data_IF_982789535405
#
_entry.id   IF_982789535405
#
_cell.length_a   1.000
_cell.length_b   1.000
_cell.length_c   1.000
_cell.angle_alpha   90.00
_cell.angle_beta   90.00
_cell.angle_gamma   90.00
#
_symmetry.space_group_name_H-M   'P 1'
#
loop_
_entity.id
_entity.type
_entity.pdbx_description
1 polymer ?
#
# COMPACT_ATOMS: atom_id res chain seq x y z
N UNK A 1 29.92 36.88 -4.36
CA UNK A 1 28.87 36.30 -3.83
C UNK A 1 29.04 34.93 -3.56
N UNK A 2 28.78 34.86 -1.79
CA UNK A 2 28.90 34.00 -0.88
C UNK A 2 27.32 33.24 -0.73
N UNK A 3 26.81 32.22 -0.62
CA UNK A 3 25.61 31.47 -0.95
C UNK A 3 25.87 30.06 0.04
N UNK A 4 24.80 30.07 1.37
CA UNK A 4 25.06 29.32 2.50
C UNK A 4 24.10 28.89 2.19
N UNK A 5 24.07 27.25 1.95
CA UNK A 5 22.48 25.99 2.46
C UNK A 5 22.80 25.59 3.85
N UNK A 6 21.44 25.78 4.48
CA UNK A 6 21.62 24.68 5.88
C UNK A 6 20.58 24.40 5.59
N UNK A 7 19.87 22.79 5.98
CA UNK A 7 19.07 22.14 6.74
C UNK A 7 17.97 22.58 7.57
N UNK A 8 16.75 22.75 7.36
CA UNK A 8 16.19 23.42 8.69
C UNK A 8 15.40 22.28 9.40
N UNK A 9 16.44 21.16 9.42
CA UNK A 9 16.40 19.93 10.18
C UNK A 9 17.53 19.33 10.80
N UNK A 10 17.55 18.38 11.84
CA UNK A 10 18.71 17.75 12.59
C UNK A 10 19.11 16.55 11.39
N UNK A 11 20.23 15.91 12.00
CA UNK A 11 20.28 14.39 11.19
C UNK A 11 20.48 13.49 12.08
N UNK A 12 19.04 12.65 12.23
CA UNK A 12 19.50 10.65 13.10
C UNK A 12 20.15 9.95 12.05
N UNK A 13 20.94 9.32 12.73
CA UNK A 13 21.79 8.27 12.00
C UNK A 13 21.41 7.21 12.77
N UNK A 14 20.95 5.78 11.76
CA UNK A 14 21.00 4.27 11.92
C UNK A 14 21.73 3.59 11.65
N UNK A 15 22.12 2.21 11.82
CA UNK A 15 22.90 1.18 10.94
C UNK A 15 24.47 1.56 12.38
N UNK A 16 25.15 0.03 11.63
CA UNK A 16 26.08 -0.64 12.70
C UNK A 16 27.14 0.54 12.88
N UNK A 17 27.29 1.07 11.68
CA UNK A 17 28.16 2.17 11.23
C UNK A 17 28.26 3.60 11.88
N UNK A 18 26.91 3.76 12.09
CA UNK A 18 26.03 5.19 12.36
C UNK A 18 27.55 6.21 13.34
N UNK A 19 27.41 5.59 14.10
CA UNK A 19 28.65 6.65 15.01
C UNK A 19 30.03 6.65 14.51
N UNK A 20 30.42 5.83 12.98
CA UNK A 20 31.88 6.00 13.10
C UNK A 20 31.92 7.27 11.12
N UNK A 21 30.52 7.05 10.47
CA UNK A 21 30.45 8.32 9.82
C UNK A 21 29.86 9.47 9.78
N UNK A 22 28.38 9.17 10.42
CA UNK A 22 27.78 10.28 10.38
C UNK A 22 28.16 11.51 11.02
N UNK A 23 29.01 11.49 11.93
CA UNK A 23 29.58 13.21 12.70
C UNK A 23 30.43 13.72 11.51
N UNK A 24 30.92 13.15 10.37
CA UNK A 24 31.69 14.26 9.91
C UNK A 24 30.68 14.89 8.89
N UNK A 25 29.49 14.02 8.41
CA UNK A 25 28.94 14.50 7.57
C UNK A 25 27.57 15.52 8.19
N UNK A 26 27.32 15.04 9.27
CA UNK A 26 26.55 16.11 9.91
C UNK A 26 27.57 17.65 10.20
N UNK A 27 29.02 17.77 10.35
CA UNK A 27 29.52 18.57 10.95
C UNK A 27 29.34 19.51 8.99
N UNK A 28 29.80 18.73 8.45
CA UNK A 28 29.70 19.50 6.96
C UNK A 28 28.66 19.96 6.27
N UNK A 29 27.58 19.55 7.05
CA UNK A 29 26.37 20.01 6.81
C UNK A 29 25.54 21.25 7.71
N UNK A 30 26.40 21.27 8.73
CA UNK A 30 26.13 22.76 9.80
C UNK A 30 24.81 21.46 10.73
N UNK A 31 24.76 20.55 10.82
CA UNK A 31 23.51 20.68 11.11
C UNK A 31 23.61 19.37 13.02
N UNK A 32 22.57 19.34 14.01
CA UNK A 32 22.75 18.40 15.38
C UNK A 32 22.62 16.90 14.68
N UNK A 33 23.61 16.07 15.17
CA UNK A 33 23.64 14.40 14.98
C UNK A 33 23.26 14.03 16.05
N UNK A 34 21.73 13.43 16.17
CA UNK A 34 21.46 11.93 17.23
C UNK A 34 22.32 11.10 16.27
N UNK A 35 22.36 9.80 17.11
CA UNK A 35 22.86 8.58 17.21
C UNK A 35 22.28 7.73 18.43
N UNK A 36 21.48 7.00 18.24
CA UNK A 36 20.67 6.45 18.96
C UNK A 36 21.09 5.26 19.59
N UNK A 37 21.26 4.45 21.04
CA UNK A 37 22.21 3.83 21.76
C UNK A 37 22.20 2.63 21.00
N UNK A 38 21.28 2.24 20.45
CA UNK A 38 21.21 1.06 19.07
C UNK A 38 20.32 1.33 17.79
N UNK A 39 21.63 1.78 17.16
CA UNK A 39 21.41 2.65 15.76
C UNK A 39 21.43 1.41 15.12
N UNK A 40 21.96 0.40 16.00
CA UNK A 40 22.70 -0.86 14.75
C UNK A 40 21.37 -1.63 14.78
N UNK A 41 20.58 -1.92 15.60
CA UNK A 41 19.57 -2.67 15.08
C UNK A 41 17.91 -2.00 14.99
N UNK A 42 18.34 -0.46 14.51
CA UNK A 42 17.43 0.30 13.97
C UNK A 42 16.37 -0.58 13.23
N UNK A 43 17.22 -1.07 12.04
CA UNK A 43 15.94 -1.54 11.25
C UNK A 43 15.12 -2.77 11.68
N UNK A 44 15.47 -3.38 12.84
CA UNK A 44 14.85 -4.75 13.07
C UNK A 44 14.40 -4.34 14.37
N UNK A 45 13.86 -3.11 14.95
CA UNK A 45 13.36 -2.43 15.87
C UNK A 45 11.98 -1.71 15.14
N UNK A 46 12.32 -1.34 13.47
CA UNK A 46 11.57 -0.87 13.13
C UNK A 46 10.67 -1.65 12.62
N UNK A 47 10.92 -2.81 12.10
CA UNK A 47 10.35 -4.31 11.87
C UNK A 47 9.58 -4.61 12.81
N UNK A 48 9.81 -4.79 14.22
CA UNK A 48 8.95 -5.18 15.88
C UNK A 48 7.92 -4.31 15.64
N UNK A 49 8.17 -3.09 15.61
CA UNK A 49 7.35 -2.01 16.00
C UNK A 49 6.23 -1.49 14.56
N UNK A 50 6.87 -2.07 13.23
CA UNK A 50 5.92 -1.67 12.51
C UNK A 50 4.78 -1.94 12.29
N UNK A 51 3.74 -1.22 11.50
CA UNK A 51 2.34 -1.76 11.49
C UNK A 51 2.30 -2.85 10.04
N UNK A 52 0.91 -3.12 10.35
CA UNK A 52 0.84 -4.36 9.15
C UNK A 52 0.19 -3.96 8.01
N UNK A 53 0.54 -3.93 7.35
CA UNK A 53 -0.20 -3.27 5.91
C UNK A 53 -0.14 -4.79 4.68
N UNK A 54 -1.27 -5.11 4.28
CA UNK A 54 -1.74 -6.15 3.61
C UNK A 54 -2.49 -5.77 2.58
N UNK A 55 -2.41 -5.74 0.74
CA UNK A 55 -3.04 -5.46 -0.12
C UNK A 55 -3.51 -7.40 -0.84
N UNK A 56 -5.12 -6.77 -1.47
CA UNK A 56 -5.19 -7.76 -2.30
C UNK A 56 -5.85 -6.67 -3.46
N UNK A 57 -5.62 -7.21 -4.93
CA UNK A 57 -6.32 -6.97 -5.97
C UNK A 57 -7.04 -8.08 -6.53
N UNK A 58 -8.22 -7.64 -7.01
CA UNK A 58 -9.19 -8.45 -7.64
C UNK A 58 -9.55 -7.85 -9.36
N UNK A 59 -9.40 -8.55 -10.17
CA UNK A 59 -9.84 -7.68 -11.57
C UNK A 59 -10.96 -8.48 -12.47
N UNK A 60 -12.09 -7.53 -12.84
CA UNK A 60 -13.43 -7.62 -13.50
C UNK A 60 -12.59 -7.28 -14.90
N UNK A 61 -13.39 -8.40 -15.73
CA UNK A 61 -13.17 -8.48 -17.51
C UNK A 61 -14.61 -8.83 -17.96
N UNK A 62 -14.79 -7.80 -18.86
CA UNK A 62 -15.97 -8.44 -19.81
C UNK A 62 -15.62 -9.48 -20.74
N UNK A 63 -15.67 -11.05 -20.56
CA UNK A 63 -15.14 -11.38 -21.76
C UNK A 63 -16.66 -11.82 -23.04
N UNK A 64 -17.89 -11.30 -23.30
CA UNK A 64 -18.68 -11.01 -23.38
C UNK A 64 -19.45 -9.75 -23.02
N UNK A 65 -20.06 -9.28 -24.06
CA UNK A 65 -21.38 -8.39 -23.95
C UNK A 65 -22.26 -8.99 -22.95
N UNK A 66 -22.83 -8.13 -21.84
CA UNK A 66 -23.50 -8.57 -20.44
C UNK A 66 -23.08 -9.76 -19.77
N UNK A 67 -21.76 -9.88 -19.51
CA UNK A 67 -21.09 -11.06 -19.03
C UNK A 67 -19.85 -10.64 -18.15
N UNK A 68 -19.76 -10.11 -17.07
CA UNK A 68 -18.97 -10.12 -16.29
C UNK A 68 -18.12 -10.95 -15.60
N UNK A 69 -16.27 -10.99 -15.88
CA UNK A 69 -15.54 -12.22 -14.84
C UNK A 69 -15.13 -11.65 -13.64
N UNK A 70 -15.21 -11.78 -12.85
CA UNK A 70 -14.71 -11.62 -11.27
C UNK A 70 -13.43 -12.77 -10.94
N UNK A 71 -12.27 -12.20 -10.97
CA UNK A 71 -11.44 -13.44 -10.99
C UNK A 71 -10.66 -13.51 -9.59
N UNK A 72 -11.45 -14.18 -8.91
CA UNK A 72 -11.32 -14.62 -7.69
C UNK A 72 -10.03 -15.97 -7.14
N UNK A 73 -9.53 -16.29 -6.13
CA UNK A 73 -8.36 -16.97 -5.84
C UNK A 73 -9.40 -18.52 -5.83
N UNK A 74 -10.67 -18.67 -5.90
CA UNK A 74 -11.26 -19.75 -5.69
C UNK A 74 -11.09 -19.91 -7.18
N UNK A 75 -11.19 -19.12 -8.24
CA UNK A 75 -11.47 -19.82 -9.51
C UNK A 75 -12.38 -18.24 -10.11
N UNK A 76 -12.65 -18.15 -11.39
CA UNK A 76 -13.62 -16.88 -12.31
C UNK A 76 -14.99 -17.21 -11.51
N UNK A 77 -15.71 -15.60 -11.19
CA UNK A 77 -16.75 -16.53 -10.63
C UNK A 77 -17.47 -15.32 -11.84
N UNK A 78 -18.84 -15.83 -12.57
CA UNK A 78 -19.33 -14.85 -13.81
C UNK A 78 -21.00 -14.32 -13.59
N UNK A 79 -21.29 -12.95 -13.53
CA UNK A 79 -22.58 -12.02 -12.97
C UNK A 79 -22.58 -11.09 -14.52
N UNK A 80 -23.89 -10.96 -14.60
CA UNK A 80 -24.83 -10.68 -15.91
C UNK A 80 -24.57 -9.18 -15.08
N UNK A 81 -24.61 -8.20 -14.41
CA UNK A 81 -24.31 -7.21 -14.24
C UNK A 81 -23.14 -6.24 -13.50
N UNK A 82 -22.72 -5.26 -14.20
CA UNK A 82 -21.24 -4.58 -14.00
C UNK A 82 -21.34 -4.62 -12.34
N UNK A 83 -21.96 -3.79 -12.00
CA UNK A 83 -22.21 -3.61 -10.52
C UNK A 83 -22.41 -4.73 -9.45
N UNK A 84 -22.89 -5.09 -9.56
CA UNK A 84 -23.12 -6.96 -9.12
C UNK A 84 -21.35 -7.04 -9.40
N UNK A 85 -20.80 -7.63 -10.34
CA UNK A 85 -19.13 -7.99 -10.32
C UNK A 85 -18.28 -7.09 -9.29
N UNK A 86 -18.19 -5.85 -9.61
CA UNK A 86 -17.53 -5.06 -8.68
C UNK A 86 -17.65 -5.16 -7.01
N UNK A 87 -19.07 -5.12 -6.98
CA UNK A 87 -19.44 -5.63 -5.46
C UNK A 87 -19.11 -6.76 -4.71
N UNK A 88 -18.75 -7.59 -5.74
CA UNK A 88 -18.33 -8.83 -4.98
C UNK A 88 -16.58 -9.25 -5.14
N UNK A 89 -16.43 -8.09 -6.36
CA UNK A 89 -15.00 -7.70 -6.04
C UNK A 89 -14.44 -7.32 -4.93
N UNK A 90 -15.18 -5.86 -4.71
CA UNK A 90 -14.81 -4.99 -3.55
C UNK A 90 -14.87 -6.23 -1.92
N UNK A 91 -16.27 -6.96 -2.02
CA UNK A 91 -16.43 -8.05 -0.70
C UNK A 91 -15.20 -8.54 -0.60
N UNK A 92 -14.94 -9.40 -1.61
CA UNK A 92 -14.00 -10.45 -1.90
C UNK A 92 -12.64 -9.71 -1.09
N UNK A 93 -12.28 -8.89 -2.03
CA UNK A 93 -10.76 -7.88 -1.80
C UNK A 93 -11.11 -7.55 -0.30
N UNK A 94 -11.65 -6.88 0.14
CA UNK A 94 -11.93 -6.36 1.73
C UNK A 94 -11.62 -7.72 2.68
N UNK A 95 -12.44 -9.12 2.54
CA UNK A 95 -12.46 -9.88 3.50
C UNK A 95 -11.06 -10.54 3.06
N UNK A 96 -10.11 -10.91 2.35
CA UNK A 96 -9.13 -11.24 2.09
C UNK A 96 -8.30 -10.03 2.62
N UNK A 97 -7.86 -9.35 2.32
CA UNK A 97 -7.30 -8.23 2.79
C UNK A 97 -7.16 -8.27 4.67
N UNK A 98 -8.33 -8.23 5.16
CA UNK A 98 -8.66 -8.31 6.51
C UNK A 98 -8.11 -9.77 6.89
N UNK A 99 -8.23 -10.50 6.22
CA UNK A 99 -7.79 -12.36 6.94
C UNK A 99 -6.21 -12.23 6.79
N UNK A 100 -5.65 -11.33 5.70
CA UNK A 100 -4.37 -11.60 5.39
C UNK A 100 -3.43 -10.73 6.64
N UNK A 101 -4.17 -9.34 6.67
CA UNK A 101 -3.69 -8.64 7.68
C UNK A 101 -3.83 -9.26 9.48
N UNK A 102 -4.75 -9.83 10.15
CA UNK A 102 -4.91 -10.54 11.45
C UNK A 102 -3.96 -11.65 11.05
N UNK A 103 -3.61 -12.33 10.28
CA UNK A 103 -2.97 -13.50 9.96
C UNK A 103 -1.33 -13.05 10.11
N UNK A 104 -1.00 -11.87 9.83
CA UNK A 104 -0.11 -11.01 10.27
C UNK A 104 0.45 -10.59 11.57
N UNK A 105 -0.52 -10.55 12.40
CA UNK A 105 -0.73 -10.34 13.65
C UNK A 105 -1.14 -9.26 14.13
N UNK A 106 -1.92 -8.50 13.11
CA UNK A 106 -2.76 -7.03 13.58
C UNK A 106 -3.82 -7.65 14.23
N UNK A 107 -3.70 -6.68 15.04
CA UNK A 107 -5.01 -6.72 16.34
C UNK A 107 -6.00 -5.72 16.04
N UNK A 108 -6.54 -4.45 15.19
CA UNK A 108 -7.22 -4.04 14.56
C UNK A 108 -6.75 -3.83 13.18
N UNK A 109 -7.84 -3.96 12.48
CA UNK A 109 -7.51 -3.66 11.34
C UNK A 109 -8.51 -2.86 10.42
N UNK A 110 -8.27 -1.90 9.99
CA UNK A 110 -8.63 -0.54 9.24
C UNK A 110 -8.44 -0.99 7.48
N UNK A 111 -9.67 -1.28 6.89
CA UNK A 111 -9.83 -1.64 5.28
C UNK A 111 -9.93 -0.17 4.54
N UNK A 112 -9.30 -0.27 3.36
CA UNK A 112 -9.41 1.01 2.35
C UNK A 112 -9.88 0.24 0.83
N UNK A 113 -10.51 0.50 0.46
CA UNK A 113 -10.83 0.26 -0.92
C UNK A 113 -10.52 1.52 -2.20
N UNK A 114 -10.13 0.52 -3.20
CA UNK A 114 -9.61 1.59 -4.21
C UNK A 114 -9.97 1.01 -5.38
N UNK A 115 -10.69 1.79 -6.60
CA UNK A 115 -10.76 0.97 -7.97
C UNK A 115 -11.00 1.98 -9.24
N UNK A 116 -10.20 1.19 -9.91
CA UNK A 116 -9.73 1.67 -11.01
C UNK A 116 -11.07 1.13 -12.10
N UNK A 117 -11.57 1.84 -12.93
CA UNK A 117 -12.68 1.19 -13.72
C UNK A 117 -12.10 1.33 -15.00
N UNK A 118 -12.21 0.95 -15.86
CA UNK A 118 -11.16 1.69 -17.14
C UNK A 118 -12.99 1.53 -18.22
N UNK A 119 -13.67 2.51 -18.77
CA UNK A 119 -14.61 2.81 -19.36
C UNK A 119 -14.15 3.42 -20.92
N UNK A 120 -14.73 3.31 -21.84
CA UNK A 120 -14.32 3.80 -23.23
C UNK A 120 -15.85 4.05 -23.66
N UNK A 121 -16.04 5.54 -24.11
CA UNK A 121 -17.18 6.07 -24.74
C UNK A 121 -17.60 5.86 -25.77
N UNK A 122 -18.48 5.04 -26.20
CA UNK A 122 -18.70 4.31 -27.79
C UNK A 122 -19.53 5.53 -28.67
N UNK A 123 -19.44 6.73 -27.80
CA UNK A 123 -21.11 7.73 -28.79
C UNK A 123 -22.38 7.48 -28.50
N UNK A 124 -23.33 8.47 -28.34
CA UNK A 124 -24.35 8.17 -28.35
C UNK A 124 -25.06 7.68 -26.90
N UNK A 125 -23.87 8.12 -25.90
CA UNK A 125 -24.54 8.18 -24.43
C UNK A 125 -23.88 6.48 -23.96
N UNK A 126 -23.52 5.74 -24.82
CA UNK A 126 -22.67 4.29 -24.42
C UNK A 126 -21.74 4.05 -24.10
N UNK A 127 -20.85 3.49 -23.34
CA UNK A 127 -20.03 2.99 -22.73
C UNK A 127 -19.62 1.70 -22.98
N UNK A 128 -18.17 1.50 -23.15
CA UNK A 128 -17.58 -0.04 -23.38
C UNK A 128 -16.93 -0.34 -22.04
N UNK A 129 -17.24 -0.93 -21.14
CA UNK A 129 -16.15 -1.52 -20.42
C UNK A 129 -14.97 -2.16 -20.56
N UNK A 130 -13.75 -1.94 -20.10
CA UNK A 130 -12.66 -2.61 -21.38
C UNK A 130 -12.47 -3.47 -19.75
N UNK A 131 -11.76 -3.25 -18.24
CA UNK A 131 -11.47 -4.26 -17.26
C UNK A 131 -11.59 -3.01 -15.88
N UNK A 132 -12.33 -3.26 -14.66
CA UNK A 132 -11.93 -2.92 -13.52
C UNK A 132 -10.37 -3.63 -12.58
N UNK A 133 -9.90 -3.08 -12.16
CA UNK A 133 -9.22 -3.28 -10.91
C UNK A 133 -9.68 -2.76 -9.31
N UNK A 134 -9.99 -3.90 -8.57
CA UNK A 134 -10.72 -3.57 -6.91
C UNK A 134 -9.37 -3.78 -6.31
N UNK A 135 -8.87 -2.62 -5.78
CA UNK A 135 -7.93 -2.94 -4.59
C UNK A 135 -8.17 -2.59 -3.45
N UNK A 136 -8.33 -3.94 -2.12
CA UNK A 136 -8.51 -3.34 -0.74
C UNK A 136 -7.20 -3.36 -0.18
N UNK A 137 -6.64 -2.23 0.50
CA UNK A 137 -5.61 -2.34 1.58
C UNK A 137 -6.09 -2.32 3.49
N UNK A 138 -5.31 -3.64 3.52
CA UNK A 138 -5.76 -3.27 5.17
C UNK A 138 -4.70 -2.90 6.07
N UNK A 139 -4.58 -2.09 6.40
CA UNK A 139 -3.79 -1.11 7.78
C UNK A 139 -3.85 -2.05 9.00
N UNK A 140 -3.16 -2.22 9.90
CA UNK A 140 -3.26 -2.53 11.00
C UNK A 140 -1.99 -2.21 12.03
N UNK A 141 -2.20 -1.70 13.26
CA UNK A 141 -1.02 -2.18 14.44
C UNK A 141 -0.78 -3.31 14.65
N UNK A 142 0.57 -3.58 14.64
CA UNK A 142 1.04 -4.94 14.89
C UNK A 142 0.55 -5.28 16.68
N UNK A 143 0.38 -6.14 17.21
CA UNK A 143 0.10 -6.51 18.75
C UNK A 143 1.98 -6.17 19.32
#
# INVERSE_FOLDING_TARGET
MKLSLELGTGLVALGASAATHYPHVARRMGVELTVPDHAEVAGAVGAAAGSVRQRVMISVTQPSEGRYRVHLPGGPRDLGVMDEALASAREVAGQLAEERARKAGATSVSIEISEDIKLVPLGGGKELFIEALVQATADGAAA
#
